data_IF_784561665773
#
_entry.id   IF_784561665773
#
_cell.length_a   1.000
_cell.length_b   1.000
_cell.length_c   1.000
_cell.angle_alpha   90.00
_cell.angle_beta   90.00
_cell.angle_gamma   90.00
#
_symmetry.space_group_name_H-M   'P 1'
#
loop_
_entity.id
_entity.type
_entity.pdbx_description
1 polymer ?
#
# COMPACT_ATOMS: atom_id res chain seq x y z
N UNK A 1 -13.70 -5.36 60.98
CA UNK A 1 -14.49 -6.74 60.80
C UNK A 1 -13.78 -7.24 59.70
N UNK A 2 -12.94 -8.63 59.96
CA UNK A 2 -12.59 -9.35 58.80
C UNK A 2 -13.79 -10.62 58.28
N UNK A 3 -13.62 -10.30 56.88
CA UNK A 3 -14.20 -11.06 56.05
C UNK A 3 -13.32 -12.02 55.53
N UNK A 4 -13.87 -13.34 55.13
CA UNK A 4 -12.75 -14.42 54.40
C UNK A 4 -13.01 -14.68 53.29
N UNK A 5 -11.65 -15.30 52.32
CA UNK A 5 -11.94 -15.35 51.16
C UNK A 5 -11.95 -16.64 51.00
N UNK A 6 -13.06 -16.94 49.54
CA UNK A 6 -13.22 -18.01 49.15
C UNK A 6 -12.25 -18.53 47.59
N UNK A 7 -11.76 -19.58 48.14
CA UNK A 7 -10.72 -20.00 47.28
C UNK A 7 -11.74 -21.29 46.53
N UNK A 8 -11.89 -21.36 45.30
CA UNK A 8 -12.19 -23.13 45.39
C UNK A 8 -11.66 -23.38 43.39
N UNK A 9 -11.34 -25.01 43.92
CA UNK A 9 -9.95 -25.21 42.97
C UNK A 9 -11.16 -26.09 41.73
N UNK A 10 -10.28 -26.63 40.74
CA UNK A 10 -10.33 -27.17 39.91
C UNK A 10 -11.09 -28.78 39.46
N UNK A 11 -11.60 -28.77 38.63
CA UNK A 11 -12.00 -30.22 37.64
C UNK A 11 -11.90 -30.19 36.72
N UNK A 12 -10.75 -30.74 36.10
CA UNK A 12 -10.32 -31.19 34.79
C UNK A 12 -10.69 -33.07 34.49
N UNK A 13 -12.32 -32.80 33.26
CA UNK A 13 -12.51 -33.97 32.85
C UNK A 13 -12.49 -34.10 31.48
N UNK A 14 -10.93 -34.96 31.80
CA UNK A 14 -10.79 -35.97 30.15
C UNK A 14 -12.03 -36.99 29.89
N UNK A 15 -12.53 -36.94 28.45
CA UNK A 15 -13.45 -37.85 28.12
C UNK A 15 -12.51 -38.35 26.77
N UNK A 16 -12.55 -40.13 26.39
CA UNK A 16 -11.83 -40.55 25.38
C UNK A 16 -12.73 -40.65 24.09
N UNK A 17 -12.04 -40.06 22.95
CA UNK A 17 -12.12 -40.95 21.77
C UNK A 17 -13.16 -41.57 20.93
N UNK A 18 -13.99 -40.42 19.97
CA UNK A 18 -14.36 -41.29 19.02
C UNK A 18 -13.99 -40.61 17.57
N UNK A 19 -13.67 -41.35 16.88
CA UNK A 19 -13.11 -40.74 15.60
C UNK A 19 -14.35 -40.47 14.56
N UNK A 20 -14.49 -39.70 14.12
CA UNK A 20 -15.53 -39.42 12.73
C UNK A 20 -14.83 -38.15 12.01
N UNK A 21 -14.76 -38.76 11.06
CA UNK A 21 -14.33 -37.89 9.69
C UNK A 21 -13.73 -36.96 9.71
N UNK A 22 -12.12 -37.01 9.18
CA UNK A 22 -11.50 -35.85 8.24
C UNK A 22 -11.74 -36.18 6.57
N UNK A 23 -13.16 -35.32 7.08
CA UNK A 23 -13.57 -34.97 5.64
C UNK A 23 -12.70 -33.15 5.76
N UNK A 24 -11.31 -33.26 5.04
CA UNK A 24 -10.33 -31.97 4.68
C UNK A 24 -11.32 -31.38 3.60
N UNK A 25 -12.02 -30.21 4.51
CA UNK A 25 -12.10 -28.85 3.27
C UNK A 25 -11.06 -28.86 2.62
N UNK A 26 -11.03 -29.35 1.63
CA UNK A 26 -10.26 -29.06 0.22
C UNK A 26 -10.74 -27.73 -0.18
N UNK A 27 -11.27 -26.89 0.65
CA UNK A 27 -11.64 -25.46 0.24
C UNK A 27 -11.12 -24.60 0.22
N UNK A 28 -9.86 -24.18 0.67
CA UNK A 28 -9.28 -23.34 1.43
C UNK A 28 -8.15 -22.87 0.30
N UNK A 29 -8.31 -23.29 -0.69
CA UNK A 29 -7.20 -22.66 -1.73
C UNK A 29 -7.79 -22.75 -3.03
N UNK A 30 -8.47 -21.90 -3.29
CA UNK A 30 -8.86 -20.80 -4.22
C UNK A 30 -8.83 -19.82 -3.80
N UNK A 31 -7.80 -18.81 -2.99
CA UNK A 31 -7.35 -17.95 -2.66
C UNK A 31 -7.22 -17.46 -4.25
N UNK A 32 -8.11 -16.58 -5.07
CA UNK A 32 -8.43 -16.44 -6.53
C UNK A 32 -7.17 -15.48 -6.45
N UNK A 33 -6.21 -15.64 -7.38
CA UNK A 33 -5.38 -15.01 -7.80
C UNK A 33 -5.24 -13.57 -8.87
N UNK A 34 -6.51 -12.99 -8.33
CA UNK A 34 -7.11 -12.10 -9.13
C UNK A 34 -5.97 -10.82 -8.34
N UNK A 35 -5.01 -10.57 -8.70
CA UNK A 35 -4.56 -9.11 -8.46
C UNK A 35 -4.53 -8.47 -7.33
N UNK A 36 -3.41 -9.02 -6.34
CA UNK A 36 -3.19 -8.20 -5.17
C UNK A 36 -3.12 -6.70 -5.39
N UNK A 37 -4.36 -5.84 -4.61
CA UNK A 37 -4.48 -4.63 -4.21
C UNK A 37 -3.62 -3.99 -3.82
N UNK A 38 -2.61 -3.29 -4.13
CA UNK A 38 -1.95 -2.36 -3.22
C UNK A 38 -1.95 -1.06 -3.49
N UNK A 39 -1.65 -0.32 -2.15
CA UNK A 39 -1.78 0.75 -2.28
C UNK A 39 -0.94 1.45 -2.54
N UNK A 40 -0.66 2.68 -3.05
CA UNK A 40 0.53 3.51 -3.98
C UNK A 40 0.31 4.88 -2.79
N UNK A 41 0.85 5.04 -1.93
CA UNK A 41 1.14 6.32 -0.62
C UNK A 41 2.27 7.01 -1.45
N UNK A 42 2.11 8.68 -1.58
CA UNK A 42 2.90 9.35 -1.65
C UNK A 42 2.78 10.35 -0.74
N UNK A 43 3.86 10.30 0.30
CA UNK A 43 4.06 11.11 1.30
C UNK A 43 5.27 12.39 1.34
N UNK A 44 4.33 13.13 1.69
CA UNK A 44 5.43 14.57 1.42
C UNK A 44 5.60 15.24 2.40
N UNK A 45 6.41 16.29 2.52
CA UNK A 45 6.68 17.41 3.73
C UNK A 45 5.81 18.39 3.51
N UNK A 46 5.42 18.98 2.82
CA UNK A 46 4.51 20.19 2.29
C UNK A 46 3.04 19.82 2.20
N UNK A 47 2.47 20.79 2.35
CA UNK A 47 0.77 20.36 2.34
C UNK A 47 0.18 20.26 1.42
N UNK A 48 1.02 20.74 -0.04
CA UNK A 48 0.60 20.64 -1.35
C UNK A 48 1.10 19.46 -2.40
N UNK A 49 1.40 18.13 -1.88
CA UNK A 49 2.08 17.17 -2.19
C UNK A 49 3.13 17.46 -3.06
N UNK A 50 3.92 18.41 -2.96
CA UNK A 50 4.39 19.29 -4.06
C UNK A 50 6.37 19.32 -3.66
N UNK A 51 6.49 18.80 -2.47
CA UNK A 51 7.81 18.60 -2.49
C UNK A 51 8.02 18.05 -1.24
N UNK A 52 9.81 17.04 -1.61
CA UNK A 52 10.39 16.20 -0.55
C UNK A 52 9.26 14.91 -0.85
N UNK A 53 8.70 14.57 -2.17
CA UNK A 53 7.56 13.34 -1.76
C UNK A 53 8.53 11.94 -1.89
N UNK A 54 7.93 11.17 -1.26
CA UNK A 54 8.55 9.65 -1.51
C UNK A 54 7.28 9.16 -1.66
N UNK A 55 7.38 7.86 -2.95
CA UNK A 55 5.89 6.86 -3.22
C UNK A 55 6.48 5.64 -2.20
N UNK A 56 5.28 4.83 -1.52
CA UNK A 56 5.62 3.58 -0.79
C UNK A 56 4.40 2.86 -1.67
N UNK A 57 4.36 1.77 -1.66
CA UNK A 57 3.43 0.45 -1.40
C UNK A 57 3.13 -0.32 -0.38
N UNK A 58 1.93 -0.59 0.27
CA UNK A 58 1.60 -0.81 0.97
C UNK A 58 0.37 -1.80 0.88
N UNK A 59 0.39 -2.94 1.51
CA UNK A 59 -0.81 -4.33 1.07
C UNK A 59 -1.62 -3.38 1.24
N UNK A 60 -2.95 -3.75 0.67
CA UNK A 60 -4.36 -3.42 1.03
C UNK A 60 -5.05 -4.68 1.46
N UNK A 61 -5.97 -4.12 2.85
CA UNK A 61 -7.08 -5.35 3.03
C UNK A 61 -5.74 -6.51 4.19
N UNK A 62 -4.42 -6.09 4.88
CA UNK A 62 -2.98 -6.69 5.44
C UNK A 62 -2.76 -6.18 6.08
N UNK A 63 -2.99 -6.22 7.75
CA UNK A 63 -1.98 -5.91 8.28
C UNK A 63 -0.58 -5.43 7.94
N UNK A 64 0.43 -4.67 8.59
CA UNK A 64 1.34 -4.30 8.23
C UNK A 64 2.15 -3.28 9.25
N UNK A 65 3.52 -3.26 9.06
CA UNK A 65 4.14 -2.52 9.79
C UNK A 65 4.90 -1.90 9.18
N UNK A 66 4.74 -0.23 8.95
CA UNK A 66 5.52 0.27 7.94
C UNK A 66 7.13 1.04 8.06
N UNK A 67 7.68 0.66 9.48
CA UNK A 67 8.70 0.08 10.04
C UNK A 67 9.79 -0.96 9.29
N UNK A 68 9.11 -2.14 9.37
CA UNK A 68 9.53 -3.58 8.97
C UNK A 68 9.55 -3.22 7.67
N UNK A 69 8.45 -2.54 6.31
CA UNK A 69 8.55 -2.93 4.82
C UNK A 69 9.99 -1.99 4.86
N UNK A 70 9.58 -0.44 5.68
CA UNK A 70 10.70 0.56 4.71
C UNK A 70 11.78 0.75 6.24
N UNK A 71 12.84 0.17 6.29
CA UNK A 71 13.26 0.18 7.62
C UNK A 71 14.50 1.14 7.10
N UNK A 72 14.97 1.58 6.24
CA UNK A 72 15.81 2.93 6.08
C UNK A 72 15.15 4.13 5.97
N UNK A 73 13.70 4.29 6.17
CA UNK A 73 12.53 5.76 6.18
C UNK A 73 12.44 5.89 7.27
N UNK A 74 12.20 7.44 7.98
CA UNK A 74 12.02 7.41 9.06
C UNK A 74 10.25 8.06 8.78
N UNK A 75 10.21 8.03 7.73
CA UNK A 75 8.54 8.63 7.76
C UNK A 75 7.64 7.30 8.30
N UNK A 76 7.86 6.32 8.42
CA UNK A 76 7.23 5.37 9.32
C UNK A 76 7.25 5.12 10.66
N UNK A 77 6.22 5.00 11.41
CA UNK A 77 6.03 4.96 12.83
C UNK A 77 6.72 3.26 13.52
N UNK A 78 6.84 2.95 14.69
CA UNK A 78 6.43 1.37 14.82
C UNK A 78 5.47 0.38 14.77
N UNK A 79 4.40 1.84 14.70
CA UNK A 79 2.58 0.93 14.40
C UNK A 79 2.64 0.23 13.65
N UNK A 80 1.32 -1.09 13.90
CA UNK A 80 0.79 -1.39 12.32
C UNK A 80 -0.55 -0.98 11.91
N UNK A 81 -0.28 -0.83 11.03
CA UNK A 81 -1.24 -0.01 10.21
C UNK A 81 -1.78 -1.23 9.04
N UNK A 82 -3.38 -0.49 9.27
CA UNK A 82 -4.50 -1.38 8.11
C UNK A 82 -4.74 -0.68 7.42
N UNK A 83 -5.03 -0.51 6.06
CA UNK A 83 -5.61 -0.02 4.85
C UNK A 83 -7.14 -0.86 4.49
N UNK A 84 -7.97 -0.15 4.21
CA UNK A 84 -9.07 -1.48 3.66
C UNK A 84 -9.85 -0.06 2.58
N UNK A 85 -9.76 -0.54 1.37
CA UNK A 85 -10.53 -0.13 0.27
C UNK A 85 -12.37 -0.20 0.39
N UNK A 86 -12.98 0.70 0.40
CA UNK A 86 -14.54 0.28 0.21
C UNK A 86 -15.06 -0.44 -0.57
N UNK A 87 -15.79 -1.58 -0.22
CA UNK A 87 -16.35 -2.30 -1.00
C UNK A 87 -17.22 -2.16 -2.33
N UNK A 88 -17.88 -0.83 -3.00
CA UNK A 88 -18.18 -0.12 -4.02
C UNK A 88 -16.98 -0.03 -4.67
N UNK A 89 -15.78 -0.10 -4.40
CA UNK A 89 -14.76 0.14 -5.13
C UNK A 89 -14.19 -1.02 -5.47
N UNK A 90 -14.16 -2.10 -4.75
CA UNK A 90 -13.50 -3.25 -4.47
C UNK A 90 -14.54 -3.83 -5.98
N UNK A 91 -15.66 -3.79 -6.14
CA UNK A 91 -16.69 -4.71 -6.99
C UNK A 91 -16.68 -3.78 -8.40
N UNK A 92 -16.26 -2.54 -8.37
CA UNK A 92 -15.82 -2.23 -9.79
C UNK A 92 -14.40 -2.62 -10.27
N UNK A 93 -13.23 -3.13 -9.87
CA UNK A 93 -12.17 -3.46 -10.17
C UNK A 93 -12.20 -4.93 -10.05
N UNK A 94 -13.02 -5.87 -10.08
CA UNK A 94 -13.27 -6.63 -10.39
C UNK A 94 -13.43 -6.68 -11.68
N UNK A 95 -12.41 -7.34 -12.72
CA UNK A 95 -12.87 -7.60 -14.00
C UNK A 95 -14.24 -8.18 -14.29
N UNK A 96 -15.01 -7.43 -14.57
CA UNK A 96 -16.35 -8.04 -14.99
C UNK A 96 -16.17 -9.36 -16.08
N UNK A 97 -16.64 -10.41 -15.34
CA UNK A 97 -16.36 -11.53 -16.57
C UNK A 97 -17.28 -11.94 -17.48
N UNK A 98 -18.64 -10.87 -17.97
CA UNK A 98 -19.22 -10.45 -18.95
C UNK A 98 -18.10 -10.50 -20.01
N UNK A 99 -16.66 -10.57 -20.12
CA UNK A 99 -15.91 -10.01 -21.43
C UNK A 99 -15.51 -11.66 -22.10
N UNK A 100 -15.53 -12.69 -21.02
CA UNK A 100 -14.74 -13.90 -21.17
C UNK A 100 -15.84 -15.05 -21.99
N UNK A 101 -17.49 -15.12 -22.21
CA UNK A 101 -18.27 -16.07 -21.91
C UNK A 101 -19.01 -15.70 -23.26
N UNK A 102 -18.17 -15.25 -24.45
CA UNK A 102 -18.72 -15.19 -25.46
C UNK A 102 -17.47 -16.19 -26.61
N UNK A 103 -17.67 -17.68 -26.55
CA UNK A 103 -16.78 -17.74 -27.77
C UNK A 103 -17.63 -17.88 -29.11
N UNK A 104 -17.34 -17.01 -29.66
CA UNK A 104 -17.08 -16.89 -31.24
C UNK A 104 -15.83 -16.94 -31.61
N UNK A 105 -15.69 -18.44 -32.23
CA UNK A 105 -14.96 -18.71 -33.37
C UNK A 105 -14.58 -17.50 -34.55
N UNK A 106 -13.27 -16.95 -34.97
CA UNK A 106 -12.79 -16.40 -35.52
C UNK A 106 -13.31 -15.21 -36.19
N UNK A 107 -14.34 -14.31 -35.03
CA UNK A 107 -14.37 -12.56 -35.53
C UNK A 107 -13.20 -12.15 -34.56
N UNK A 108 -12.35 -11.54 -35.31
CA UNK A 108 -11.16 -10.03 -34.68
C UNK A 108 -12.48 -9.03 -34.37
N UNK A 109 -13.47 -9.14 -33.24
CA UNK A 109 -13.92 -7.68 -32.40
C UNK A 109 -12.45 -7.26 -32.05
N UNK A 110 -12.25 -6.22 -33.01
CA UNK A 110 -11.98 -4.70 -32.07
C UNK A 110 -12.67 -3.99 -31.42
N UNK A 111 -12.25 -4.51 -30.31
CA UNK A 111 -12.95 -4.05 -28.88
C UNK A 111 -12.38 -1.92 -29.00
N UNK A 112 -12.85 -1.42 -29.97
CA UNK A 112 -12.57 -0.05 -29.71
C UNK A 112 -12.89 0.48 -28.19
N UNK A 113 -11.89 0.03 -27.44
CA UNK A 113 -12.10 0.88 -25.65
C UNK A 113 -12.39 2.19 -26.15
N UNK A 114 -13.58 2.58 -25.83
CA UNK A 114 -13.95 3.89 -25.87
C UNK A 114 -13.01 4.52 -24.35
N UNK A 115 -11.96 5.87 -25.24
CA UNK A 115 -11.33 6.44 -24.12
C UNK A 115 -12.25 6.68 -22.87
N UNK A 116 -13.44 6.75 -23.01
CA UNK A 116 -14.39 6.87 -21.47
C UNK A 116 -14.22 5.61 -20.70
N UNK A 117 -14.01 4.68 -21.01
CA UNK A 117 -13.91 3.09 -20.18
C UNK A 117 -12.51 3.05 -19.70
N UNK A 118 -11.48 4.14 -19.81
CA UNK A 118 -10.15 3.63 -19.50
C UNK A 118 -10.86 4.38 -17.49
N UNK A 119 -10.63 2.54 -16.50
CA UNK A 119 -10.77 2.09 -15.91
C UNK A 119 -9.89 3.57 -14.64
N UNK A 120 -10.25 4.41 -14.43
CA UNK A 120 -9.85 5.62 -13.79
C UNK A 120 -9.24 4.94 -12.39
N UNK A 121 -8.07 4.30 -12.35
CA UNK A 121 -7.17 3.74 -11.66
C UNK A 121 -6.40 5.15 -10.88
N UNK A 122 -7.05 6.02 -10.22
CA UNK A 122 -6.76 7.21 -9.46
C UNK A 122 -7.54 8.10 -9.32
N UNK A 123 -8.65 8.25 -9.78
CA UNK A 123 -9.64 9.13 -9.80
C UNK A 123 -11.19 8.72 -9.10
N UNK A 124 -11.83 9.19 -8.07
CA UNK A 124 -12.97 8.37 -7.31
C UNK A 124 -12.68 7.26 -6.58
N UNK A 125 -12.40 7.73 -5.32
CA UNK A 125 -12.96 6.23 -4.06
C UNK A 125 -12.14 7.02 -2.77
N UNK A 126 -12.50 6.11 -1.83
CA UNK A 126 -12.22 5.95 -0.28
C UNK A 126 -11.82 5.07 -0.07
N UNK A 127 -10.74 4.92 0.82
CA UNK A 127 -10.54 3.78 1.92
C UNK A 127 -10.35 4.46 3.40
N UNK A 128 -10.39 3.38 3.88
CA UNK A 128 -9.90 3.61 5.61
C UNK A 128 -8.99 3.31 5.89
N UNK A 129 -7.76 4.10 6.88
CA UNK A 129 -6.68 3.71 7.27
C UNK A 129 -6.83 3.28 8.85
N UNK A 130 -6.28 2.37 9.58
CA UNK A 130 -6.32 2.35 10.68
C UNK A 130 -4.65 1.87 11.35
N UNK A 131 -4.46 2.77 12.71
CA UNK A 131 -3.11 2.71 13.70
C UNK A 131 -3.25 1.51 15.03
N UNK A 132 -2.55 0.85 15.10
CA UNK A 132 -2.62 -0.25 16.37
C UNK A 132 -0.97 -0.06 16.97
N UNK A 133 -1.27 -0.16 18.63
CA UNK A 133 -0.42 -0.24 19.39
C UNK A 133 0.79 -1.23 18.98
N UNK A 134 0.03 -2.29 18.47
CA UNK A 134 0.92 -3.82 17.82
C UNK A 134 2.21 -3.29 16.57
N UNK A 135 2.97 -3.95 16.84
CA UNK A 135 4.38 -3.65 15.93
C UNK A 135 4.50 -5.13 15.34
N UNK A 136 4.10 -5.84 15.19
CA UNK A 136 4.56 -7.32 14.70
C UNK A 136 3.27 -7.42 13.08
N UNK A 137 2.66 -6.88 12.89
CA UNK A 137 1.92 -6.46 11.34
C UNK A 137 0.86 -7.24 11.68
N UNK A 138 0.16 -7.28 12.92
CA UNK A 138 -0.78 -8.08 13.29
C UNK A 138 -1.85 -7.12 13.55
N UNK A 139 -2.42 -5.85 13.87
CA UNK A 139 -2.97 -5.03 14.46
C UNK A 139 -4.29 -5.62 15.49
N UNK A 140 -3.07 -6.23 16.67
CA UNK A 140 -4.19 -6.57 17.49
C UNK A 140 -4.45 -5.63 18.77
N UNK A 141 -6.09 -5.55 19.03
CA UNK A 141 -6.91 -4.60 19.75
C UNK A 141 -7.48 -3.85 19.03
N UNK A 142 -7.68 -2.78 19.86
CA UNK A 142 -8.01 -1.40 19.02
C UNK A 142 -7.43 -0.55 17.99
N UNK A 143 -8.14 0.41 17.41
CA UNK A 143 -6.99 1.24 16.57
C UNK A 143 -6.69 2.22 17.67
N UNK A 144 -6.02 2.52 17.78
CA UNK A 144 -5.50 4.38 18.69
C UNK A 144 -5.68 5.11 17.92
N UNK A 145 -6.14 5.49 16.49
CA UNK A 145 -6.29 6.24 15.56
C UNK A 145 -6.88 5.45 14.37
N UNK A 146 -8.34 6.22 13.75
CA UNK A 146 -8.81 5.80 12.44
C UNK A 146 -8.81 7.12 11.77
N UNK A 147 -9.08 6.53 10.68
CA UNK A 147 -9.28 7.91 9.26
C UNK A 147 -9.93 7.22 8.17
N UNK A 148 -11.59 7.81 8.60
CA UNK A 148 -12.36 7.01 7.27
C UNK A 148 -12.19 7.92 6.14
N UNK A 149 -13.01 7.44 5.03
CA UNK A 149 -13.27 8.47 4.02
C UNK A 149 -11.97 9.09 2.88
N UNK A 150 -10.56 8.17 3.04
CA UNK A 150 -9.77 8.76 2.69
C UNK A 150 -9.64 8.71 0.98
N UNK A 151 -9.63 10.13 0.51
CA UNK A 151 -9.95 10.43 -1.17
C UNK A 151 -8.55 9.69 -1.96
N UNK A 152 -9.03 8.99 -2.50
CA UNK A 152 -8.03 8.65 -3.58
C UNK A 152 -7.65 9.38 -4.55
N UNK A 153 -6.64 9.96 -4.80
CA UNK A 153 -6.07 10.74 -6.24
C UNK A 153 -6.01 12.19 -5.20
N UNK A 154 -6.74 12.47 -4.13
CA UNK A 154 -6.32 13.65 -3.49
C UNK A 154 -5.23 13.89 -2.69
N UNK A 155 -4.46 15.33 -2.53
CA UNK A 155 -3.72 15.36 -1.60
C UNK A 155 -4.24 15.75 0.06
N UNK A 156 -4.38 14.72 1.07
CA UNK A 156 -4.77 14.90 2.02
C UNK A 156 -3.74 14.85 3.26
N UNK A 157 -4.32 15.29 4.76
CA UNK A 157 -3.00 15.14 5.74
C UNK A 157 -3.61 16.25 6.71
N UNK A 158 -2.92 16.43 8.17
CA UNK A 158 -1.71 15.68 8.46
C UNK A 158 -1.76 14.94 9.13
N UNK A 159 -1.07 13.45 8.45
CA UNK A 159 -0.77 12.15 8.82
C UNK A 159 0.52 11.56 10.32
N UNK A 160 0.80 13.00 10.95
CA UNK A 160 2.28 12.80 11.28
C UNK A 160 3.28 12.97 10.77
N UNK A 161 4.37 13.21 11.78
CA UNK A 161 5.71 13.67 11.10
C UNK A 161 6.31 12.44 10.73
N UNK A 162 7.80 12.47 9.70
CA UNK A 162 8.02 13.71 9.14
C UNK A 162 7.21 14.34 7.92
N UNK A 163 6.61 13.46 7.35
CA UNK A 163 5.87 13.57 6.25
C UNK A 163 4.12 14.20 6.18
N UNK A 164 3.85 14.65 6.81
CA UNK A 164 2.08 14.48 7.40
C UNK A 164 0.65 14.61 6.05
N UNK A 165 1.56 15.04 4.67
CA UNK A 165 0.55 15.11 3.58
C UNK A 165 0.69 13.97 2.76
N UNK A 166 -0.47 13.23 2.24
CA UNK A 166 0.08 12.72 1.05
C UNK A 166 -1.29 12.60 0.22
N UNK A 167 -0.70 11.82 -0.99
CA UNK A 167 -1.88 11.44 -1.79
C UNK A 167 -1.89 9.58 -2.23
N UNK A 168 -2.99 9.34 -2.66
CA UNK A 168 -3.15 8.31 -2.80
C UNK A 168 -3.68 7.64 -3.88
N UNK A 169 -3.05 6.07 -4.39
CA UNK A 169 -3.81 5.39 -5.80
C UNK A 169 -3.67 4.17 -5.41
N UNK A 170 -4.56 3.43 -5.50
CA UNK A 170 -4.93 2.34 -6.10
C UNK A 170 -3.95 1.39 -7.05
N UNK A 171 -2.92 0.45 -7.14
CA UNK A 171 -2.42 0.12 -8.36
C UNK A 171 -2.43 -1.61 -8.23
N UNK A 172 -2.08 -2.55 -9.05
CA UNK A 172 -2.18 -3.56 -9.29
C UNK A 172 -0.24 -3.64 -8.98
N UNK A 173 0.01 -5.24 -8.54
CA UNK A 173 1.60 -5.97 -8.77
C UNK A 173 1.94 -5.93 -10.18
N UNK A 174 1.00 -6.00 -11.08
CA UNK A 174 1.17 -6.23 -12.13
C UNK A 174 2.06 -5.23 -13.45
N UNK A 175 1.80 -4.46 -12.48
CA UNK A 175 1.57 -3.04 -13.52
C UNK A 175 3.71 -2.35 -13.33
N UNK A 176 4.49 -2.90 -12.90
CA UNK A 176 5.69 -2.47 -12.66
C UNK A 176 6.33 -3.57 -13.25
N UNK A 177 6.37 -4.41 -13.92
CA UNK A 177 7.38 -5.09 -14.81
C UNK A 177 7.84 -4.25 -15.88
N UNK A 178 6.93 -3.55 -16.59
CA UNK A 178 7.26 -2.75 -17.58
C UNK A 178 7.54 -1.66 -17.47
N UNK A 179 7.98 -0.98 -16.27
CA UNK A 179 9.08 0.03 -16.16
C UNK A 179 9.86 0.36 -16.13
N UNK A 180 10.84 -0.79 -15.55
CA UNK A 180 12.28 -1.05 -15.54
C UNK A 180 12.68 -1.93 -16.95
N UNK A 181 11.52 -2.49 -18.27
CA UNK A 181 12.42 -2.65 -19.17
C UNK A 181 12.61 -1.44 -19.76
N UNK A 182 12.05 -0.11 -19.61
CA UNK A 182 12.50 1.02 -20.42
C UNK A 182 13.92 2.09 -20.51
N UNK A 183 14.33 1.78 -19.16
CA UNK A 183 15.43 2.39 -19.08
C UNK A 183 17.05 1.94 -19.53
N UNK A 184 16.78 -0.10 -19.47
CA UNK A 184 18.34 -0.32 -20.61
C UNK A 184 18.48 -0.21 -21.73
N UNK A 185 17.29 0.61 -22.63
CA UNK A 185 17.58 0.89 -24.29
C UNK A 185 17.99 1.81 -24.68
N UNK A 186 18.85 2.82 -23.67
CA UNK A 186 19.19 4.03 -23.68
C UNK A 186 20.72 4.67 -23.78
N UNK A 187 21.80 3.74 -23.97
CA UNK A 187 23.13 4.13 -24.03
C UNK A 187 23.54 2.73 -25.15
N UNK A 188 23.56 3.77 -26.51
CA UNK A 188 24.61 3.44 -27.34
C UNK A 188 24.81 4.82 -28.48
N UNK A 189 25.15 5.80 -27.69
CA UNK A 189 25.74 7.40 -28.81
C UNK A 189 26.37 7.13 -28.58
N UNK A 190 27.94 6.63 -29.15
CA UNK A 190 29.24 7.22 -28.59
C UNK A 190 29.29 8.82 -29.61
N UNK A 191 29.54 9.54 -28.70
CA UNK A 191 29.84 11.22 -29.32
C UNK A 191 30.52 12.24 -28.35
N UNK A 192 31.98 12.12 -28.22
CA UNK A 192 32.46 12.87 -27.61
C UNK A 192 32.33 14.63 -28.24
N UNK A 193 32.23 15.62 -27.55
CA UNK A 193 34.04 16.45 -28.02
C UNK A 193 34.13 16.74 -26.86
N UNK A 194 35.25 17.01 -26.62
CA UNK A 194 36.47 17.76 -25.98
C UNK A 194 35.82 19.32 -25.50
N UNK A 195 36.04 19.82 -24.70
CA UNK A 195 36.78 21.17 -24.20
C UNK A 195 35.83 22.28 -23.78
N UNK A 196 35.62 22.47 -22.58
CA UNK A 196 36.13 23.96 -21.83
C UNK A 196 36.63 24.03 -20.64
N UNK A 197 37.15 25.07 -20.96
CA UNK A 197 38.02 25.82 -19.92
C UNK A 197 38.07 25.62 -18.32
N UNK A 198 38.27 25.10 -17.27
CA UNK A 198 38.41 25.83 -16.02
C UNK A 198 39.20 27.28 -15.77
N UNK A 199 37.63 28.11 -15.56
CA UNK A 199 37.95 29.34 -14.96
C UNK A 199 37.65 28.91 -13.44
N UNK A 200 39.41 29.35 -12.81
CA UNK A 200 39.25 29.21 -11.37
C UNK A 200 39.03 31.11 -11.24
N UNK A 201 38.57 31.92 -10.55
CA UNK A 201 38.55 32.93 -10.12
C UNK A 201 37.95 33.15 -8.61
N UNK A 202 39.28 33.10 -7.17
CA UNK A 202 38.90 34.36 -6.71
C UNK A 202 37.82 34.73 -5.50
N UNK A 203 37.97 34.76 -4.52
CA UNK A 203 39.03 35.66 -3.35
C UNK A 203 38.23 36.15 -2.16
N UNK A 204 38.01 36.25 -0.99
CA UNK A 204 38.06 36.95 0.17
C UNK A 204 36.99 37.24 0.70
N UNK A 205 35.98 37.79 1.53
CA UNK A 205 36.60 37.92 3.02
C UNK A 205 35.62 38.30 3.64
N UNK A 206 35.82 37.41 4.88
CA UNK A 206 35.93 38.17 6.33
C UNK A 206 35.13 39.41 6.51
N UNK A 207 34.48 39.14 8.01
CA UNK A 207 34.18 40.07 8.74
C UNK A 207 32.75 39.26 9.88
N UNK A 208 33.23 38.89 11.38
CA UNK A 208 33.46 39.90 12.05
C UNK A 208 32.46 40.99 12.33
N UNK A 209 31.33 40.51 13.44
CA UNK A 209 30.80 41.54 14.19
C UNK A 209 29.66 40.94 15.02
N UNK A 210 29.80 41.20 16.28
CA UNK A 210 28.48 41.23 17.31
C UNK A 210 28.40 39.91 18.16
#
# INVERSE_FOLDING_TARGET
ATEPQQSSSSSSSSSPLARHRRRRNENAEAADDSSAIWLRSTLCVDSMCSMDCRSYRTPLGSCYNGAALFPDDPSWGEYDVLDRADDELLEGLRPTAYGAACGEEDGEVELELSEEYRPYWGEGGTFSRRFYETTDGTCGGEPTDLFEDLPVGECVGPFGAPRPWGAFAFVRVEDDEEEKKGEERGDVMSGAPAGIEETEENEKQESADQ
#
